data_IF_345979436410
#
_entry.id   IF_345979436410
#
_cell.length_a   1.000
_cell.length_b   1.000
_cell.length_c   1.000
_cell.angle_alpha   90.00
_cell.angle_beta   90.00
_cell.angle_gamma   90.00
#
_symmetry.space_group_name_H-M   'P 1'
#
loop_
_entity.id
_entity.type
_entity.pdbx_description
1 polymer ?
#
# COMPACT_ATOMS: atom_id res chain seq x y z
N UNK A 1 -37.30 -44.75 -25.29
CA UNK A 1 -36.73 -43.68 -24.50
C UNK A 1 -36.29 -43.59 -23.61
N UNK A 2 -35.50 -44.47 -22.68
CA UNK A 2 -35.12 -44.05 -21.06
C UNK A 2 -33.43 -44.19 -21.78
N UNK A 3 -32.92 -44.63 -22.39
CA UNK A 3 -31.39 -44.57 -22.19
C UNK A 3 -30.52 -43.44 -22.74
N UNK A 4 -31.29 -42.57 -23.31
CA UNK A 4 -30.70 -41.67 -24.37
C UNK A 4 -30.90 -40.37 -23.39
N UNK A 5 -31.42 -40.07 -22.34
CA UNK A 5 -31.89 -38.81 -21.37
C UNK A 5 -30.59 -38.81 -20.13
N UNK A 6 -29.98 -40.40 -19.46
CA UNK A 6 -29.00 -40.68 -18.80
C UNK A 6 -27.59 -40.23 -19.52
N UNK A 7 -27.29 -40.71 -21.02
CA UNK A 7 -26.48 -40.25 -21.85
C UNK A 7 -26.11 -38.35 -21.84
N UNK A 8 -27.57 -37.67 -22.41
CA UNK A 8 -27.00 -36.28 -22.17
C UNK A 8 -27.46 -36.10 -20.79
N UNK A 9 -27.48 -36.53 -19.99
CA UNK A 9 -27.60 -35.83 -18.45
C UNK A 9 -26.04 -35.87 -17.84
N UNK A 10 -25.49 -37.29 -18.35
CA UNK A 10 -23.92 -36.82 -18.00
C UNK A 10 -22.97 -36.06 -18.80
N UNK A 11 -23.65 -35.82 -19.74
CA UNK A 11 -22.61 -34.46 -20.79
C UNK A 11 -22.81 -33.56 -20.51
N UNK A 12 -24.13 -33.11 -19.73
CA UNK A 12 -24.03 -31.91 -19.51
C UNK A 12 -23.91 -31.58 -18.03
N UNK A 13 -23.59 -32.40 -17.33
CA UNK A 13 -22.72 -32.33 -15.87
C UNK A 13 -21.30 -32.44 -15.96
N UNK A 14 -20.54 -32.91 -16.61
CA UNK A 14 -19.28 -32.54 -17.14
C UNK A 14 -19.14 -31.35 -18.01
N UNK A 15 -20.23 -30.98 -18.64
CA UNK A 15 -19.64 -29.45 -19.15
C UNK A 15 -19.83 -28.72 -18.03
N UNK A 16 -20.77 -28.59 -16.62
CA UNK A 16 -20.78 -27.55 -15.88
C UNK A 16 -19.77 -28.08 -15.02
N UNK A 17 -19.14 -29.10 -14.80
CA UNK A 17 -18.13 -29.54 -13.81
C UNK A 17 -16.70 -28.73 -14.91
N UNK A 18 -16.30 -28.89 -16.04
CA UNK A 18 -15.23 -27.90 -16.35
C UNK A 18 -15.75 -26.58 -16.17
N UNK A 19 -16.79 -26.09 -16.72
CA UNK A 19 -17.29 -24.67 -16.67
C UNK A 19 -16.83 -24.00 -14.93
N UNK A 20 -17.56 -24.31 -13.65
CA UNK A 20 -17.02 -24.50 -12.78
C UNK A 20 -15.51 -24.25 -12.28
N UNK A 21 -14.58 -25.26 -12.74
CA UNK A 21 -13.00 -25.23 -12.73
C UNK A 21 -12.55 -24.38 -13.72
N UNK A 22 -13.35 -24.10 -14.58
CA UNK A 22 -12.78 -22.42 -15.27
C UNK A 22 -13.16 -21.28 -14.74
N UNK A 23 -13.66 -21.09 -13.90
CA UNK A 23 -14.37 -20.18 -13.09
C UNK A 23 -13.84 -19.90 -11.61
N UNK A 24 -13.57 -20.99 -11.17
CA UNK A 24 -12.81 -21.28 -9.77
C UNK A 24 -11.26 -20.78 -10.40
N UNK A 25 -10.57 -21.41 -11.68
CA UNK A 25 -9.99 -20.82 -11.87
C UNK A 25 -9.06 -19.66 -12.43
N UNK A 26 -10.26 -18.77 -12.80
CA UNK A 26 -10.34 -17.61 -13.20
C UNK A 26 -10.48 -16.12 -12.36
N UNK A 27 -9.78 -16.65 -10.84
CA UNK A 27 -9.75 -15.70 -10.04
C UNK A 27 -8.49 -15.19 -9.53
N UNK A 28 -8.06 -14.35 -10.63
CA UNK A 28 -6.70 -13.23 -11.00
C UNK A 28 -7.14 -12.27 -10.08
N UNK A 29 -7.43 -12.42 -8.88
CA UNK A 29 -7.06 -11.07 -8.12
C UNK A 29 -5.78 -10.82 -7.83
N UNK A 30 -5.00 -10.25 -8.78
CA UNK A 30 -3.42 -10.19 -9.09
C UNK A 30 -3.23 -8.81 -8.00
N UNK A 31 -3.32 -8.92 -6.50
CA UNK A 31 -2.69 -7.38 -5.86
C UNK A 31 -1.23 -7.97 -6.12
N UNK A 32 -0.94 -6.94 -7.21
CA UNK A 32 0.45 -6.90 -7.72
C UNK A 32 1.23 -6.22 -6.86
N UNK A 33 1.98 -7.62 -6.51
CA UNK A 33 3.42 -7.77 -5.25
C UNK A 33 3.47 -6.86 -5.04
N UNK A 34 3.85 -5.93 -3.51
CA UNK A 34 4.42 -5.56 -2.72
C UNK A 34 5.58 -5.90 -2.46
N UNK A 35 6.74 -5.72 -3.08
CA UNK A 35 8.63 -6.07 -2.87
C UNK A 35 8.58 -4.91 -1.85
N UNK A 36 8.34 -5.13 -0.51
CA UNK A 36 9.02 -4.70 0.38
C UNK A 36 10.63 -4.92 0.44
N UNK A 37 11.42 -4.08 -0.22
CA UNK A 37 12.94 -4.37 -0.23
C UNK A 37 12.96 -3.59 1.24
N UNK A 38 13.17 -4.07 2.52
CA UNK A 38 13.46 -3.69 3.72
C UNK A 38 15.04 -3.78 3.75
N UNK A 39 15.25 -2.35 3.12
CA UNK A 39 17.53 -2.13 3.52
C UNK A 39 17.00 -1.41 4.94
N UNK A 40 17.13 -2.41 5.73
CA UNK A 40 17.48 -1.78 7.50
C UNK A 40 18.62 -1.15 8.00
N UNK A 41 18.57 -0.21 7.43
CA UNK A 41 19.50 0.88 7.89
C UNK A 41 18.70 1.59 9.13
N UNK A 42 19.28 0.79 10.74
CA UNK A 42 18.83 1.24 11.64
C UNK A 42 19.11 2.32 12.00
N UNK A 43 18.34 3.44 11.56
CA UNK A 43 18.74 4.55 11.92
C UNK A 43 18.22 4.56 13.46
N UNK A 44 18.68 5.02 14.97
CA UNK A 44 19.29 5.45 16.23
C UNK A 44 17.63 6.26 16.20
N UNK A 45 16.88 5.58 16.31
CA UNK A 45 15.20 6.32 16.40
C UNK A 45 15.74 7.56 18.07
N UNK A 46 15.65 8.81 16.91
CA UNK A 46 15.92 10.09 17.87
C UNK A 46 15.30 10.51 18.43
N UNK A 47 14.52 9.86 19.90
CA UNK A 47 13.32 10.31 20.49
C UNK A 47 12.53 11.72 20.26
N UNK A 48 11.18 11.92 20.47
CA UNK A 48 10.17 12.43 20.34
C UNK A 48 10.45 13.85 21.34
N UNK A 49 10.84 14.83 21.25
CA UNK A 49 11.08 16.00 22.25
C UNK A 49 9.75 16.26 23.30
N UNK A 50 9.54 16.25 24.81
CA UNK A 50 9.00 15.94 25.57
C UNK A 50 8.26 17.40 25.32
N UNK A 51 8.00 18.54 25.25
CA UNK A 51 7.80 19.44 24.60
C UNK A 51 6.24 19.36 23.59
N UNK A 52 6.39 18.48 22.50
CA UNK A 52 5.63 17.96 21.49
C UNK A 52 4.47 16.82 22.16
N UNK A 53 3.58 17.03 22.06
CA UNK A 53 2.48 15.70 22.16
C UNK A 53 2.75 14.37 20.99
N UNK A 54 2.65 13.56 21.83
CA UNK A 54 3.00 11.91 21.32
C UNK A 54 1.62 11.58 21.08
N UNK A 55 1.72 10.94 19.71
CA UNK A 55 0.42 10.18 18.78
C UNK A 55 1.08 8.99 18.36
N UNK A 56 0.59 7.94 18.47
CA UNK A 56 0.86 6.59 17.01
C UNK A 56 0.05 7.21 16.18
N UNK A 57 -0.73 8.17 15.65
CA UNK A 57 -1.70 8.79 14.20
C UNK A 57 -0.48 9.03 13.31
N UNK A 58 -0.50 8.75 12.12
CA UNK A 58 0.26 9.41 11.05
C UNK A 58 0.10 10.18 10.53
N UNK A 59 0.68 11.47 9.99
CA UNK A 59 1.03 12.45 9.16
C UNK A 59 1.45 12.08 8.06
N UNK A 60 0.42 12.30 6.65
CA UNK A 60 0.67 11.68 5.43
C UNK A 60 1.10 12.73 4.33
N UNK A 61 1.69 12.77 3.97
CA UNK A 61 2.37 13.92 3.24
C UNK A 61 2.43 13.72 1.77
N UNK A 62 1.53 14.63 1.35
CA UNK A 62 1.33 14.70 -0.63
C UNK A 62 1.63 15.68 -0.96
N UNK A 63 1.96 14.97 -2.36
CA UNK A 63 2.77 16.58 -3.35
C UNK A 63 1.43 16.99 -4.38
N UNK A 64 1.39 18.06 -4.84
CA UNK A 64 0.43 18.52 -5.44
C UNK A 64 0.84 18.05 -7.30
N UNK A 65 0.12 19.12 -8.08
CA UNK A 65 0.28 18.94 -8.97
C UNK A 65 1.52 18.99 -10.07
N UNK A 66 1.97 18.00 -10.90
CA UNK A 66 3.58 18.72 -11.13
C UNK A 66 4.66 18.58 -9.96
N UNK A 67 4.37 18.10 -8.87
CA UNK A 67 5.22 17.76 -7.54
C UNK A 67 6.20 16.99 -7.86
N UNK A 68 6.59 16.34 -6.66
CA UNK A 68 7.56 15.39 -6.15
C UNK A 68 7.44 15.28 -4.70
N UNK A 69 8.91 14.17 -3.85
CA UNK A 69 8.96 14.18 -2.65
C UNK A 69 9.53 15.87 -2.74
N UNK A 70 10.15 16.57 -3.49
CA UNK A 70 10.92 18.06 -3.33
C UNK A 70 9.84 18.99 -2.43
N UNK A 71 8.70 18.67 -3.60
CA UNK A 71 7.80 19.37 -2.51
C UNK A 71 7.28 19.42 -0.47
N UNK A 72 7.27 18.35 -0.07
CA UNK A 72 6.94 17.85 0.94
C UNK A 72 8.47 17.50 2.26
N UNK A 73 9.41 17.44 1.43
CA UNK A 73 10.86 17.64 2.05
C UNK A 73 11.13 18.05 3.32
N UNK A 74 10.80 19.79 2.65
CA UNK A 74 11.55 20.62 4.09
C UNK A 74 10.36 20.22 5.35
N UNK A 75 8.98 20.25 5.14
CA UNK A 75 8.39 20.36 6.03
C UNK A 75 8.72 19.22 7.20
N UNK A 76 8.85 17.80 6.44
CA UNK A 76 9.50 16.89 7.25
C UNK A 76 10.59 17.08 7.92
N UNK A 77 11.79 17.51 6.81
CA UNK A 77 13.02 17.86 6.95
C UNK A 77 13.12 18.54 8.56
N UNK A 78 12.18 19.64 8.64
CA UNK A 78 12.22 20.68 9.85
C UNK A 78 11.30 19.68 11.26
N UNK A 79 10.20 19.04 10.53
CA UNK A 79 9.54 18.31 11.94
C UNK A 79 10.40 17.37 12.40
N UNK A 80 11.66 16.74 11.21
CA UNK A 80 12.66 15.76 12.35
C UNK A 80 13.53 16.56 12.62
N UNK A 81 14.10 17.61 12.90
CA UNK A 81 14.96 18.08 13.11
C UNK A 81 14.72 18.67 14.56
N UNK A 82 13.29 19.14 14.80
CA UNK A 82 12.79 19.88 15.77
C UNK A 82 12.61 19.02 16.72
N UNK A 83 12.41 17.60 16.50
CA UNK A 83 12.67 16.82 17.10
C UNK A 83 10.91 16.01 17.17
N UNK A 84 9.62 16.69 16.36
CA UNK A 84 8.15 16.82 16.86
C UNK A 84 7.86 15.84 15.84
N UNK A 85 8.46 15.07 14.73
CA UNK A 85 7.88 14.02 14.29
C UNK A 85 9.19 13.23 13.67
N UNK A 86 8.91 12.07 13.25
CA UNK A 86 9.85 11.04 12.71
C UNK A 86 9.38 10.85 11.13
N UNK A 87 10.12 10.26 10.27
CA UNK A 87 10.06 9.85 9.27
C UNK A 87 10.25 8.36 9.17
N UNK A 88 9.30 8.35 9.05
CA UNK A 88 9.17 6.13 9.27
C UNK A 88 8.88 5.55 7.78
N UNK A 89 7.72 6.35 6.41
CA UNK A 89 7.72 5.84 5.36
C UNK A 89 7.71 6.66 4.17
N UNK A 90 8.40 5.99 3.31
CA UNK A 90 8.09 6.68 1.50
C UNK A 90 7.35 5.73 0.80
N UNK A 91 6.74 6.28 0.13
CA UNK A 91 5.27 5.28 -0.81
C UNK A 91 5.55 5.95 -2.15
N UNK A 92 6.49 5.46 -3.09
CA UNK A 92 6.45 5.65 -4.22
C UNK A 92 5.44 4.74 -5.28
N UNK A 93 4.54 5.02 -5.74
CA UNK A 93 3.56 4.91 -6.45
C UNK A 93 4.13 4.63 -8.14
N UNK A 94 4.36 4.24 -8.72
CA UNK A 94 4.74 4.07 -10.14
C UNK A 94 3.57 4.51 -10.56
N UNK A 95 3.85 4.32 -12.12
CA UNK A 95 2.69 5.40 -13.17
C UNK A 95 1.50 4.09 -13.29
N UNK A 96 2.30 2.81 -13.51
CA UNK A 96 1.01 1.36 -13.20
C UNK A 96 0.60 1.58 -12.19
N UNK A 97 0.47 2.02 -10.94
CA UNK A 97 -0.39 1.86 -10.00
C UNK A 97 0.82 1.31 -8.96
N UNK A 98 1.54 0.35 -9.48
CA UNK A 98 2.70 -0.06 -8.13
C UNK A 98 3.37 0.62 -7.38
N UNK A 99 3.16 -0.11 -5.89
CA UNK A 99 3.40 0.98 -4.75
C UNK A 99 5.03 0.06 -4.36
N UNK A 100 5.86 0.74 -3.67
CA UNK A 100 7.48 0.56 -3.22
C UNK A 100 6.89 1.51 -2.04
N UNK A 101 7.16 0.73 -0.83
CA UNK A 101 7.21 1.33 0.58
C UNK A 101 8.66 0.85 0.99
N UNK A 102 9.10 2.13 1.18
CA UNK A 102 10.80 2.17 2.08
C UNK A 102 10.44 3.01 3.34
N UNK A 103 11.80 2.41 4.04
CA UNK A 103 11.33 2.83 5.58
C UNK A 103 11.31 1.75 6.48
N UNK A 104 10.95 2.07 7.74
CA UNK A 104 10.46 1.09 8.29
C UNK A 104 9.51 1.34 9.44
N UNK A 105 8.35 1.04 10.08
CA UNK A 105 7.48 1.06 10.98
C UNK A 105 7.36 -0.02 12.24
N UNK A 106 7.71 0.83 12.94
CA UNK A 106 7.85 0.15 14.36
C UNK A 106 6.39 0.53 15.58
N UNK A 107 5.98 -0.24 16.35
CA UNK A 107 4.34 0.61 16.80
C UNK A 107 5.16 1.38 18.61
N UNK A 108 6.35 1.35 18.24
CA UNK A 108 7.35 2.27 19.18
C UNK A 108 7.61 3.50 18.40
N UNK A 109 6.85 4.17 16.90
CA UNK A 109 7.37 5.24 16.59
C UNK A 109 5.67 6.16 17.00
N UNK A 110 6.89 7.12 17.32
CA UNK A 110 5.69 8.23 18.00
C UNK A 110 5.81 9.65 16.86
N UNK A 111 4.51 9.81 16.29
CA UNK A 111 4.47 11.07 15.51
C UNK A 111 5.06 10.52 14.07
N UNK A 112 4.57 9.37 13.45
CA UNK A 112 4.64 8.79 12.22
C UNK A 112 4.90 10.07 11.44
N UNK A 113 5.64 10.40 10.36
CA UNK A 113 5.62 10.90 9.43
C UNK A 113 5.59 9.82 7.72
N UNK A 114 4.06 10.21 7.11
CA UNK A 114 4.63 9.17 5.40
C UNK A 114 4.75 9.80 4.34
N UNK A 115 5.78 10.20 3.53
CA UNK A 115 5.64 10.42 2.27
C UNK A 115 5.19 9.85 1.13
N UNK A 116 4.07 10.19 0.65
CA UNK A 116 3.81 9.57 -0.59
C UNK A 116 4.07 10.48 -1.75
N UNK A 117 4.85 9.64 -2.94
CA UNK A 117 5.10 10.18 -3.64
C UNK A 117 4.48 9.52 -5.59
N UNK A 118 3.61 10.23 -5.89
CA UNK A 118 3.28 9.71 -7.16
C UNK A 118 4.17 10.05 -8.82
N UNK A 119 4.88 8.97 -9.14
CA UNK A 119 5.79 8.72 -10.46
C UNK A 119 4.89 9.93 -11.31
N UNK A 120 3.56 9.41 -11.68
CA UNK A 120 3.34 9.92 -12.48
C UNK A 120 2.69 11.76 -12.18
N UNK A 121 2.76 12.21 -11.78
CA UNK A 121 2.78 13.71 -10.90
C UNK A 121 1.54 14.56 -11.98
N UNK A 122 1.45 14.26 -13.18
CA UNK A 122 0.42 14.55 -13.93
C UNK A 122 -1.03 13.84 -14.20
N UNK A 123 -0.94 12.48 -13.48
CA UNK A 123 -2.02 11.75 -13.54
C UNK A 123 -3.65 12.11 -13.39
N UNK A 124 -4.63 12.07 -13.36
CA UNK A 124 -5.86 12.58 -13.20
C UNK A 124 -6.30 12.37 -12.01
N UNK A 125 -7.23 13.64 -11.83
CA UNK A 125 -7.36 13.57 -10.07
C UNK A 125 -7.77 11.85 -9.66
N UNK A 126 -8.67 11.33 -10.87
CA UNK A 126 -9.29 10.03 -9.81
C UNK A 126 -8.31 9.46 -9.46
N UNK A 127 -7.11 8.94 -10.90
CA UNK A 127 -6.26 7.85 -10.31
C UNK A 127 -5.31 8.41 -9.22
N UNK A 128 -5.04 10.07 -8.85
CA UNK A 128 -4.46 10.00 -7.92
C UNK A 128 -5.18 9.56 -6.42
N UNK A 129 -6.80 10.21 -6.37
CA UNK A 129 -7.29 9.70 -5.20
C UNK A 129 -7.10 8.27 -5.38
N UNK A 130 -7.77 7.30 -6.42
CA UNK A 130 -7.69 5.62 -6.31
C UNK A 130 -6.23 5.26 -5.73
N UNK A 131 -5.08 5.87 -6.40
CA UNK A 131 -3.54 5.58 -5.56
C UNK A 131 -3.34 5.63 -4.28
N UNK A 132 -4.39 6.72 -4.10
CA UNK A 132 -3.71 7.20 -2.14
C UNK A 132 -4.96 6.82 -1.34
N UNK A 133 -5.91 6.00 -2.09
CA UNK A 133 -6.94 5.41 -1.14
C UNK A 133 -5.96 3.59 -0.80
N UNK A 134 -5.62 3.44 -2.15
CA UNK A 134 -4.96 1.93 -2.08
C UNK A 134 -3.58 2.57 -0.69
N UNK A 135 -2.70 3.29 -1.30
CA UNK A 135 -1.82 3.55 -0.09
C UNK A 135 -2.57 3.43 1.39
N UNK A 136 -3.68 4.31 1.68
CA UNK A 136 -4.31 4.09 3.10
C UNK A 136 -4.80 3.22 3.59
N UNK A 137 -5.30 2.12 2.82
CA UNK A 137 -5.75 0.30 2.74
C UNK A 137 -4.57 -0.25 3.17
N UNK A 138 -3.83 -0.21 2.58
CA UNK A 138 -2.36 -0.56 2.81
C UNK A 138 -1.05 -0.38 4.13
N UNK A 139 -1.24 0.80 4.47
CA UNK A 139 -1.25 1.54 5.88
C UNK A 139 -2.12 1.22 6.95
N UNK A 140 -3.31 0.82 6.93
CA UNK A 140 -4.57 0.15 7.52
C UNK A 140 -4.43 -1.47 7.94
N UNK A 141 -4.05 -1.74 6.80
CA UNK A 141 -3.97 -3.57 6.86
C UNK A 141 -2.67 -4.52 6.98
N UNK A 142 -2.54 -3.85 5.63
CA UNK A 142 -1.21 -4.89 5.14
C UNK A 142 0.43 -5.20 5.99
N UNK A 143 0.96 -3.48 5.82
CA UNK A 143 2.13 -3.03 6.65
C UNK A 143 2.22 -3.52 7.92
N UNK A 144 0.95 -2.96 8.77
CA UNK A 144 1.04 -3.09 10.20
C UNK A 144 0.90 -4.16 11.07
N UNK A 145 0.95 -5.49 10.03
CA UNK A 145 0.37 -6.70 10.10
C UNK A 145 1.67 -7.80 10.29
N UNK A 146 2.86 -7.67 8.84
CA UNK A 146 3.57 -7.92 8.27
C UNK A 146 5.38 -7.54 9.11
N UNK A 147 5.05 -6.26 9.35
CA UNK A 147 6.55 -5.48 9.65
C UNK A 147 6.40 -5.77 11.30
N UNK A 148 5.32 -6.35 11.79
CA UNK A 148 5.16 -6.61 13.80
C UNK A 148 5.37 -7.83 14.06
N UNK A 149 5.95 -8.92 12.93
CA UNK A 149 6.38 -10.60 13.25
C UNK A 149 7.98 -10.55 13.72
#
# INVERSE_FOLDING_TARGET
MKQMRTGTLLLLLTFVIVAAIVLLGARNSDTKITKVTSQLTSRSVRGIKQQYQQSKTATIFLHGYNGGAYSTNYLIHKAEQTGAAQKALVVHVYKNGVMAFKGYWQRSIKNPMVQVVFQDNHASQKAQIYWLHQVLVQLKGGIMRSVIR
#
